data_IF_592613544367
#
_entry.id   IF_592613544367
#
_cell.length_a   1.000
_cell.length_b   1.000
_cell.length_c   1.000
_cell.angle_alpha   90.00
_cell.angle_beta   90.00
_cell.angle_gamma   90.00
#
_symmetry.space_group_name_H-M   'P 1'
#
loop_
_entity.id
_entity.type
_entity.pdbx_description
1 polymer ?
#
# COMPACT_ATOMS: atom_id res chain seq x y z
N UNK A 1 40.76 -9.96 -2.27
CA UNK A 1 39.46 -8.77 -2.53
C UNK A 1 38.80 -9.27 -2.96
N UNK A 2 38.29 -9.73 -4.07
CA UNK A 2 37.52 -9.98 -5.10
C UNK A 2 36.56 -11.20 -4.70
N UNK A 3 37.26 -12.26 -4.23
CA UNK A 3 36.78 -13.20 -3.16
C UNK A 3 35.68 -13.11 -2.00
N UNK A 4 36.09 -12.08 -1.18
CA UNK A 4 35.31 -11.52 -0.23
C UNK A 4 33.90 -10.96 -0.82
N UNK A 5 34.12 -10.26 -1.58
CA UNK A 5 33.07 -9.40 -2.02
C UNK A 5 31.75 -10.34 -2.63
N UNK A 6 32.40 -11.63 -3.25
CA UNK A 6 31.46 -12.24 -4.10
C UNK A 6 30.65 -13.05 -2.72
N UNK A 7 31.57 -13.38 -1.99
CA UNK A 7 30.89 -14.21 -0.17
C UNK A 7 29.87 -13.43 0.11
N UNK A 8 30.05 -11.83 0.12
CA UNK A 8 29.17 -11.10 0.62
C UNK A 8 27.97 -10.75 0.10
N UNK A 9 28.31 -10.65 -1.76
CA UNK A 9 27.09 -10.46 -2.34
C UNK A 9 26.15 -12.08 -2.72
N UNK A 10 26.46 -13.01 -2.10
CA UNK A 10 26.00 -14.43 -2.04
C UNK A 10 25.30 -14.54 -0.51
N UNK A 11 26.14 -13.93 0.04
CA UNK A 11 25.29 -13.64 1.80
C UNK A 11 23.86 -13.09 1.66
N UNK A 12 24.47 -11.67 0.97
CA UNK A 12 23.51 -11.06 1.11
C UNK A 12 21.86 -11.65 -0.42
N UNK A 13 22.28 -12.30 -1.03
CA UNK A 13 21.43 -12.66 -1.73
C UNK A 13 20.64 -14.00 -0.76
N UNK A 14 21.29 -14.39 -0.44
CA UNK A 14 20.87 -15.41 0.60
C UNK A 14 20.01 -15.11 1.62
N UNK A 15 20.41 -13.75 2.43
CA UNK A 15 19.25 -13.37 2.73
C UNK A 15 18.35 -13.03 2.87
N UNK A 16 17.95 -12.57 1.17
CA UNK A 16 16.84 -12.29 0.75
C UNK A 16 15.85 -13.31 0.14
N UNK A 17 16.49 -15.00 0.36
CA UNK A 17 15.63 -16.17 0.30
C UNK A 17 14.89 -16.33 1.53
N UNK A 18 15.02 -15.88 2.38
CA UNK A 18 13.69 -16.41 3.56
C UNK A 18 12.99 -15.95 3.10
N UNK A 19 12.02 -16.61 2.30
CA UNK A 19 10.48 -16.16 2.42
C UNK A 19 9.57 -15.90 3.30
N UNK A 20 9.17 -14.18 3.20
CA UNK A 20 8.16 -14.25 4.05
C UNK A 20 6.75 -14.50 3.62
N UNK A 21 6.04 -16.05 4.24
CA UNK A 21 4.97 -16.51 4.14
C UNK A 21 3.76 -15.50 3.85
N UNK A 22 3.65 -15.40 2.82
CA UNK A 22 2.58 -13.79 2.70
C UNK A 22 1.69 -14.03 3.34
N UNK A 23 1.16 -12.56 4.55
CA UNK A 23 0.60 -12.19 5.42
C UNK A 23 -1.35 -12.87 5.03
N UNK A 24 -0.96 -12.79 3.49
CA UNK A 24 -2.59 -13.14 2.94
C UNK A 24 -2.54 -14.27 2.99
N UNK A 25 -2.31 -15.51 2.91
CA UNK A 25 -1.95 -16.81 3.18
C UNK A 25 -2.85 -17.04 4.33
N UNK A 26 -1.67 -16.70 5.84
CA UNK A 26 -2.31 -16.38 6.86
C UNK A 26 -3.41 -16.10 7.48
N UNK A 27 -3.44 -15.00 6.94
CA UNK A 27 -5.51 -14.68 6.98
C UNK A 27 -6.48 -15.30 6.75
N UNK A 28 -6.49 -15.64 5.34
CA UNK A 28 -6.93 -16.90 4.30
C UNK A 28 -6.98 -18.05 5.26
N UNK A 29 -6.78 -18.60 5.88
CA UNK A 29 -6.26 -19.80 6.62
C UNK A 29 -6.47 -19.80 8.21
N UNK A 30 -6.68 -18.30 8.28
CA UNK A 30 -6.94 -18.71 9.83
C UNK A 30 -8.41 -19.27 10.73
N UNK A 31 -7.33 -19.94 11.76
CA UNK A 31 -8.26 -21.33 12.41
C UNK A 31 -8.91 -20.95 13.93
N UNK A 32 -8.37 -19.73 13.86
CA UNK A 32 -9.41 -18.87 15.09
C UNK A 32 -10.82 -18.58 14.73
N UNK A 33 -11.13 -18.93 13.62
CA UNK A 33 -12.24 -18.24 13.71
C UNK A 33 -13.63 -19.23 13.58
N UNK A 34 -14.36 -18.87 14.32
CA UNK A 34 -15.41 -20.11 15.18
C UNK A 34 -16.85 -20.29 13.96
N UNK A 35 -16.74 -18.76 12.86
CA UNK A 35 -18.06 -19.07 12.00
C UNK A 35 -18.13 -19.50 10.67
N UNK A 36 -18.68 -20.22 10.06
CA UNK A 36 -18.21 -20.36 8.74
C UNK A 36 -18.23 -19.57 8.12
N UNK A 37 -17.13 -19.14 6.80
CA UNK A 37 -17.28 -18.12 6.08
C UNK A 37 -18.87 -17.98 5.14
N UNK A 38 -19.27 -16.90 5.23
CA UNK A 38 -20.74 -16.29 4.44
C UNK A 38 -19.87 -15.29 2.91
N UNK A 39 -18.74 -14.84 3.12
CA UNK A 39 -18.53 -14.75 1.71
C UNK A 39 -18.88 -15.34 0.35
N UNK A 40 -19.98 -14.17 -0.15
CA UNK A 40 -19.91 -14.59 -1.30
C UNK A 40 -19.12 -14.16 -3.04
N UNK A 41 -18.35 -14.73 -3.04
CA UNK A 41 -17.56 -14.37 -4.19
C UNK A 41 -17.55 -14.38 -5.82
N UNK A 42 -19.05 -14.69 -6.09
CA UNK A 42 -19.53 -14.90 -6.99
C UNK A 42 -19.94 -13.54 -7.86
N UNK A 43 -20.06 -12.09 -7.03
CA UNK A 43 -20.54 -11.22 -7.65
C UNK A 43 -19.26 -10.21 -7.86
N UNK A 44 -17.82 -10.50 -7.03
CA UNK A 44 -16.92 -10.39 -7.16
C UNK A 44 -15.75 -10.71 -8.50
N UNK A 45 -16.35 -11.93 -9.32
CA UNK A 45 -15.93 -12.38 -10.32
C UNK A 45 -14.34 -13.26 -10.08
N UNK A 46 -14.50 -13.51 -8.17
CA UNK A 46 -13.52 -13.92 -7.60
C UNK A 46 -13.77 -15.34 -7.45
N UNK A 47 -12.65 -15.87 -7.17
CA UNK A 47 -12.37 -17.58 -6.78
C UNK A 47 -12.41 -17.69 -4.58
N UNK A 48 -13.19 -18.36 -4.31
CA UNK A 48 -12.91 -18.46 -2.99
C UNK A 48 -11.64 -19.16 -2.65
N UNK A 49 -10.54 -18.56 -1.85
CA UNK A 49 -9.44 -19.39 -0.90
C UNK A 49 -9.93 -19.32 0.85
N UNK A 50 -10.24 -20.04 0.89
CA UNK A 50 -10.10 -19.79 2.35
C UNK A 50 -11.48 -19.22 2.59
N UNK A 51 -11.30 -18.12 3.33
CA UNK A 51 -12.27 -16.94 3.55
C UNK A 51 -11.71 -15.47 3.39
N UNK A 52 -10.87 -15.52 2.14
CA UNK A 52 -10.80 -14.59 1.12
C UNK A 52 -11.40 -15.13 -0.21
N UNK A 53 -12.06 -14.21 -1.26
CA UNK A 53 -11.96 -13.97 -2.45
C UNK A 53 -10.75 -13.49 -3.45
N UNK A 54 -10.31 -14.29 -3.83
CA UNK A 54 -8.96 -14.24 -4.90
C UNK A 54 -9.26 -14.46 -6.18
N UNK A 55 -8.87 -12.67 -6.62
CA UNK A 55 -8.74 -12.85 -8.23
C UNK A 55 -8.06 -13.01 -8.82
N UNK A 56 -8.31 -14.21 -9.87
CA UNK A 56 -7.17 -14.80 -10.41
C UNK A 56 -6.25 -14.13 -11.20
N UNK A 57 -5.10 -14.41 -11.37
CA UNK A 57 -4.14 -13.52 -12.30
C UNK A 57 -4.22 -13.82 -13.97
N UNK A 58 -4.26 -12.32 -14.27
CA UNK A 58 -4.09 -12.12 -15.89
C UNK A 58 -2.61 -12.07 -16.17
N UNK A 59 -1.99 -13.06 -16.74
CA UNK A 59 -0.84 -13.32 -17.38
C UNK A 59 0.67 -12.79 -16.32
N UNK A 60 0.65 -11.62 -16.38
CA UNK A 60 1.48 -10.85 -15.52
C UNK A 60 1.35 -10.07 -14.20
N UNK A 61 -0.04 -10.06 -13.65
CA UNK A 61 -0.42 -9.64 -12.62
C UNK A 61 -0.44 -10.56 -10.99
N UNK A 62 -0.08 -9.99 -9.89
CA UNK A 62 -0.61 -10.69 -8.61
C UNK A 62 -1.66 -10.96 -8.41
N UNK A 63 -2.07 -12.29 -7.86
CA UNK A 63 -3.34 -12.30 -7.66
C UNK A 63 -3.73 -11.38 -6.55
N UNK A 64 -4.90 -11.31 -6.59
CA UNK A 64 -5.78 -9.77 -5.88
C UNK A 64 -6.47 -10.00 -4.82
N UNK A 65 -6.55 -10.06 -3.72
CA UNK A 65 -7.89 -10.06 -2.65
C UNK A 65 -8.70 -9.38 -2.35
N UNK A 66 -9.84 -9.93 -2.88
CA UNK A 66 -11.50 -8.78 -3.56
C UNK A 66 -11.93 -9.19 -2.36
N UNK A 67 -11.89 -9.51 -1.43
CA UNK A 67 -12.94 -9.87 -0.14
C UNK A 67 -12.11 -10.33 0.85
N UNK A 68 -12.59 -10.22 2.01
CA UNK A 68 -12.09 -10.79 3.66
C UNK A 68 -13.40 -11.43 4.28
N UNK A 69 -13.16 -12.39 4.99
CA UNK A 69 -14.40 -13.10 5.82
C UNK A 69 -13.19 -12.60 7.31
N UNK A 70 -13.16 -12.60 8.27
CA UNK A 70 -12.48 -12.34 9.43
C UNK A 70 -13.63 -12.23 10.80
N UNK A 71 -14.93 -13.27 10.68
CA UNK A 71 -16.00 -13.22 11.63
C UNK A 71 -15.60 -13.76 12.22
N UNK A 72 -15.78 -13.68 14.21
CA UNK A 72 -15.53 -14.70 15.29
C UNK A 72 -14.08 -15.07 15.18
N UNK A 73 -13.70 -14.10 15.02
CA UNK A 73 -11.62 -14.48 14.46
C UNK A 73 -10.80 -14.44 16.21
N UNK A 74 -11.84 -13.98 17.27
CA UNK A 74 -11.34 -13.28 18.47
C UNK A 74 -9.91 -11.96 17.89
N UNK A 75 -10.15 -11.42 17.10
CA UNK A 75 -9.21 -10.11 16.74
C UNK A 75 -9.22 -9.11 17.84
N UNK A 76 -8.70 -8.76 18.48
CA UNK A 76 -8.47 -7.34 19.40
C UNK A 76 -7.74 -6.38 18.57
N UNK A 77 -6.72 -6.23 17.86
CA UNK A 77 -6.52 -5.12 17.11
C UNK A 77 -6.34 -5.70 16.03
N UNK A 78 -6.43 -4.61 14.43
CA UNK A 78 -6.46 -4.66 12.99
C UNK A 78 -5.54 -4.22 12.63
N UNK A 79 -4.40 -3.34 13.28
CA UNK A 79 -3.91 -2.46 12.64
C UNK A 79 -2.71 -2.77 11.77
N UNK A 80 -2.40 -2.37 10.64
CA UNK A 80 -2.04 -2.61 9.48
C UNK A 80 -2.22 -4.26 9.01
N UNK A 81 -3.18 -5.15 9.36
CA UNK A 81 -3.56 -5.91 8.64
C UNK A 81 -4.16 -6.07 7.19
N UNK A 82 -4.91 -4.78 6.91
CA UNK A 82 -4.60 -4.84 5.60
C UNK A 82 -4.20 -3.83 4.98
N UNK A 83 -3.17 -3.27 5.55
CA UNK A 83 -2.38 -2.54 4.33
C UNK A 83 -1.68 -3.44 3.28
N UNK A 84 -2.30 -2.04 2.04
CA UNK A 84 -1.69 -2.34 0.45
C UNK A 84 -2.52 -3.19 0.18
N UNK A 85 -3.74 -3.29 0.74
CA UNK A 85 -5.27 -4.27 0.20
C UNK A 85 -6.00 -3.33 -0.63
N UNK A 86 -5.57 -2.88 -2.04
CA UNK A 86 -5.90 -1.82 -2.73
C UNK A 86 -7.45 -2.01 -3.17
N UNK A 87 -7.72 -3.55 -3.43
CA UNK A 87 -8.54 -4.14 -4.65
C UNK A 87 -9.44 -5.10 -3.56
N UNK A 88 -9.67 -4.59 -2.19
CA UNK A 88 -10.48 -5.10 -1.07
C UNK A 88 -11.94 -4.70 -1.22
N UNK A 89 -12.54 -5.34 -1.94
CA UNK A 89 -14.15 -4.63 -1.99
C UNK A 89 -14.87 -4.73 -0.56
N UNK A 90 -15.07 -6.03 0.05
CA UNK A 90 -15.49 -6.39 1.25
C UNK A 90 -14.93 -7.05 2.31
N UNK A 91 -14.85 -6.80 3.27
CA UNK A 91 -14.23 -6.91 4.41
C UNK A 91 -15.63 -6.89 5.37
N UNK A 92 -15.36 -8.55 6.34
CA UNK A 92 -15.93 -8.80 7.76
C UNK A 92 -15.63 -8.90 8.77
N UNK A 93 -15.82 -8.15 9.76
CA UNK A 93 -14.66 -7.97 10.84
C UNK A 93 -16.41 -7.97 12.40
N UNK A 94 -17.43 -7.90 12.11
CA UNK A 94 -18.04 -8.47 13.08
C UNK A 94 -18.11 -9.62 13.65
N UNK A 95 -18.34 -9.98 15.07
CA UNK A 95 -18.07 -10.95 16.48
C UNK A 95 -16.88 -11.04 16.91
N UNK A 96 -15.57 -9.84 16.92
CA UNK A 96 -14.51 -9.69 17.19
C UNK A 96 -14.17 -9.00 18.53
N UNK A 97 -13.49 -9.00 19.40
CA UNK A 97 -13.36 -8.27 20.64
C UNK A 97 -12.72 -6.76 20.31
N UNK A 98 -13.00 -6.40 19.32
CA UNK A 98 -11.47 -5.51 18.77
C UNK A 98 -12.41 -4.26 19.42
N UNK A 99 -12.15 -3.14 20.40
CA UNK A 99 -12.29 -2.35 21.01
C UNK A 99 -12.11 -0.75 20.07
N UNK A 100 -11.58 -0.43 19.72
CA UNK A 100 -11.17 0.83 18.63
C UNK A 100 -10.83 0.30 17.18
N UNK A 101 -10.99 1.23 16.18
CA UNK A 101 -10.00 1.51 14.77
C UNK A 101 -10.13 2.78 14.60
N UNK A 102 -8.37 2.70 14.12
CA UNK A 102 -8.00 4.18 13.56
C UNK A 102 -8.60 4.03 12.11
N UNK A 103 -8.46 5.34 10.92
CA UNK A 103 -8.74 5.89 10.39
C UNK A 103 -7.56 5.10 9.01
N UNK A 104 -6.28 5.15 9.73
CA UNK A 104 -4.88 4.34 9.40
C UNK A 104 -5.16 3.15 9.41
N UNK A 105 -5.88 2.35 10.01
CA UNK A 105 -5.86 1.04 10.05
C UNK A 105 -6.33 0.53 8.57
N UNK A 106 -7.10 0.94 7.53
CA UNK A 106 -7.39 0.99 6.45
C UNK A 106 -7.08 1.61 5.29
N UNK A 107 -6.01 2.19 5.68
CA UNK A 107 -4.90 2.73 4.54
C UNK A 107 -4.26 1.86 3.60
N UNK A 108 -4.74 2.00 2.49
CA UNK A 108 -4.04 1.37 0.88
C UNK A 108 -5.41 0.35 0.98
N UNK A 109 -6.70 0.45 1.66
CA UNK A 109 -8.04 -0.08 1.21
C UNK A 109 -8.85 0.39 -0.18
N UNK A 110 -8.46 1.03 -0.89
CA UNK A 110 -8.89 2.35 -2.18
C UNK A 110 -10.15 1.63 -2.12
N UNK A 111 -10.62 0.14 -2.66
CA UNK A 111 -12.01 -0.12 -3.68
C UNK A 111 -13.36 -0.65 -2.37
N UNK A 112 -12.95 -0.56 -1.17
CA UNK A 112 -13.77 -0.63 -0.04
C UNK A 112 -15.08 -0.38 -0.09
N UNK A 113 -16.22 -1.31 -0.22
CA UNK A 113 -17.69 -1.03 -0.59
C UNK A 113 -18.07 -1.48 0.66
N UNK A 114 -18.29 -2.57 1.27
CA UNK A 114 -18.45 -3.24 2.26
C UNK A 114 -17.64 -3.86 3.87
N UNK A 115 -18.48 -3.00 4.56
CA UNK A 115 -17.52 -3.71 5.78
C UNK A 115 -18.79 -3.56 6.99
N UNK A 116 -18.32 -4.84 7.78
CA UNK A 116 -18.96 -5.09 8.83
C UNK A 116 -18.50 -4.99 10.61
N UNK A 117 -18.58 -4.52 11.32
CA UNK A 117 -18.01 -3.98 12.48
C UNK A 117 -18.75 -4.41 13.67
N UNK A 118 -18.13 -4.70 14.84
CA UNK A 118 -18.28 -4.88 16.28
C UNK A 118 -19.35 -3.95 16.69
N UNK A 119 -20.88 -4.10 17.59
CA UNK A 119 -21.76 -3.07 17.31
C UNK A 119 -20.92 -1.93 17.94
N UNK A 120 -20.06 -1.50 19.02
CA UNK A 120 -19.80 -0.38 19.55
C UNK A 120 -18.72 0.53 18.79
N UNK A 121 -18.75 -0.02 17.54
CA UNK A 121 -17.69 0.95 16.38
C UNK A 121 -18.78 1.58 15.61
N UNK A 122 -18.36 2.85 15.18
CA UNK A 122 -18.77 3.54 13.94
C UNK A 122 -17.92 3.23 12.89
N UNK A 123 -18.78 3.24 11.44
CA UNK A 123 -18.65 2.91 10.06
C UNK A 123 -17.22 4.38 10.10
N UNK A 124 -15.73 4.16 9.92
CA UNK A 124 -14.56 4.82 9.60
C UNK A 124 -14.92 5.99 8.12
N UNK A 125 -14.19 7.18 8.90
CA UNK A 125 -14.39 8.19 8.30
C UNK A 125 -15.53 9.31 8.34
N UNK A 126 -16.48 8.17 9.38
CA UNK A 126 -17.80 9.19 9.67
C UNK A 126 -19.13 8.60 8.38
N UNK A 127 -19.77 8.29 9.23
CA UNK A 127 -21.62 8.37 8.47
C UNK A 127 -21.45 8.88 7.50
N UNK A 128 -21.25 10.20 6.94
CA UNK A 128 -20.93 10.84 5.39
C UNK A 128 -20.67 10.07 4.34
N UNK A 129 -19.34 9.27 4.67
CA UNK A 129 -18.67 8.51 3.60
C UNK A 129 -19.67 7.16 3.14
N UNK A 130 -20.41 7.03 4.14
CA UNK A 130 -21.19 5.90 3.49
C UNK A 130 -22.87 6.20 3.05
N UNK A 131 -23.09 5.51 2.11
CA UNK A 131 -24.85 5.26 1.49
C UNK A 131 -25.26 4.99 2.92
N UNK A 132 -24.98 4.37 3.77
CA UNK A 132 -25.72 3.69 4.69
C UNK A 132 -24.80 3.14 5.75
N UNK A 133 -25.16 3.60 6.91
CA UNK A 133 -24.24 2.65 8.00
C UNK A 133 -26.26 2.35 9.15
N UNK A 134 -26.03 0.94 9.12
CA UNK A 134 -27.52 -0.34 9.75
C UNK A 134 -26.50 -0.17 10.90
N UNK A 135 -27.15 -0.20 11.57
CA UNK A 135 -26.89 -0.63 13.31
C UNK A 135 -28.00 -2.02 13.94
N UNK A 136 -26.98 -2.92 13.53
CA UNK A 136 -27.88 -4.03 14.12
C UNK A 136 -27.50 -4.37 15.44
N UNK A 137 -27.84 -5.50 16.08
CA UNK A 137 -27.90 -5.85 17.42
C UNK A 137 -26.39 -6.00 17.65
N UNK A 138 -25.92 -7.16 16.73
CA UNK A 138 -24.80 -7.58 17.09
C UNK A 138 -23.42 -7.24 16.12
N UNK A 139 -23.57 -6.07 15.26
CA UNK A 139 -22.66 -5.85 13.95
C UNK A 139 -23.71 -4.11 13.82
N UNK A 140 -22.15 -3.52 13.33
CA UNK A 140 -22.46 -2.58 12.67
C UNK A 140 -22.35 -2.74 11.16
N UNK A 141 -23.12 -2.51 9.99
CA UNK A 141 -22.63 -2.65 8.72
C UNK A 141 -22.66 -1.20 8.11
N UNK A 142 -21.24 -1.03 7.31
CA UNK A 142 -21.14 0.14 6.50
C UNK A 142 -21.25 -0.18 4.78
N UNK A 143 -22.37 0.42 4.52
CA UNK A 143 -22.70 -0.11 2.93
C UNK A 143 -22.11 1.09 1.87
N UNK A 144 -21.56 0.74 0.49
CA UNK A 144 -21.20 1.85 -0.39
C UNK A 144 -20.31 2.78 0.33
N UNK A 145 -18.92 2.49 0.09
CA UNK A 145 -18.15 3.85 0.35
C UNK A 145 -18.11 4.41 -0.76
N UNK A 146 -18.18 5.87 -0.05
CA UNK A 146 -17.72 6.77 -1.27
C UNK A 146 -17.42 7.60 -1.56
N UNK A 147 -16.52 8.29 -2.50
CA UNK A 147 -15.17 8.71 -2.71
C UNK A 147 -15.07 9.81 -1.59
N UNK A 148 -14.09 9.68 -0.52
CA UNK A 148 -13.83 10.72 -0.03
C UNK A 148 -13.29 12.19 -0.94
N UNK A 149 -12.51 12.33 -1.76
CA UNK A 149 -12.17 13.35 -2.95
C UNK A 149 -13.69 13.99 -3.10
N UNK A 150 -14.31 13.35 -3.31
CA UNK A 150 -16.07 13.72 -3.90
C UNK A 150 -16.57 14.49 -3.13
N UNK A 151 -17.03 13.43 -1.71
CA UNK A 151 -17.67 13.95 -0.64
C UNK A 151 -16.82 14.94 0.17
N UNK A 152 -15.93 15.50 0.47
CA UNK A 152 -15.13 16.06 1.20
C UNK A 152 -14.64 17.59 -0.09
N UNK A 153 -15.06 17.46 -1.40
CA UNK A 153 -14.45 18.14 -2.57
C UNK A 153 -13.10 18.60 -2.06
N UNK A 154 -12.06 17.73 -1.98
CA UNK A 154 -11.14 17.61 -1.90
C UNK A 154 -9.93 18.14 -3.07
N UNK A 155 -8.96 19.44 -3.34
CA UNK A 155 -8.59 19.95 -3.56
C UNK A 155 -7.14 19.74 -4.00
N UNK A 156 -6.20 19.60 -5.25
CA UNK A 156 -5.03 19.42 -5.13
C UNK A 156 -4.28 20.73 -5.22
N UNK A 157 -3.29 21.02 -4.96
CA UNK A 157 -2.41 22.05 -5.39
C UNK A 157 -2.31 22.78 -6.35
N UNK A 158 -2.24 21.80 -7.44
CA UNK A 158 -1.84 22.40 -9.06
C UNK A 158 -2.64 21.62 -9.91
N UNK A 159 -3.48 21.84 -11.18
CA UNK A 159 -3.92 21.75 -12.52
C UNK A 159 -3.12 20.27 -12.81
N UNK A 160 -2.16 19.65 -12.49
CA UNK A 160 -1.76 18.69 -12.45
C UNK A 160 -1.36 17.57 -12.09
N UNK A 161 -1.62 17.76 -10.95
CA UNK A 161 -2.72 16.88 -9.99
C UNK A 161 -3.82 16.31 -9.75
N UNK A 162 -4.46 15.48 -9.02
CA UNK A 162 -5.87 14.96 -9.01
C UNK A 162 -5.56 14.24 -7.97
N UNK A 163 -7.11 14.25 -6.80
CA UNK A 163 -7.15 13.61 -5.72
C UNK A 163 -7.52 12.10 -5.75
N UNK A 164 -6.62 10.98 -4.87
CA UNK A 164 -6.81 9.64 -5.28
C UNK A 164 -7.22 9.51 -3.50
N UNK A 165 -8.65 8.65 -3.60
CA UNK A 165 -8.84 7.49 -2.42
C UNK A 165 -7.98 6.96 -2.02
N UNK A 166 -7.57 6.73 -0.76
CA UNK A 166 -6.46 5.57 -0.84
C UNK A 166 -7.03 4.83 0.93
N UNK A 167 -8.35 4.89 0.77
CA UNK A 167 -8.89 4.44 2.22
C UNK A 167 -9.56 5.38 2.84
N UNK A 168 -10.88 4.82 3.90
CA UNK A 168 -12.26 5.92 4.71
C UNK A 168 -11.55 6.90 4.91
N UNK A 169 -11.67 8.39 4.56
CA UNK A 169 -11.54 9.45 4.89
C UNK A 169 -9.66 9.55 4.33
N UNK A 170 -9.37 8.65 4.14
CA UNK A 170 -7.77 9.29 3.49
C UNK A 170 -7.49 9.59 1.82
N UNK A 171 -7.10 10.62 1.71
CA UNK A 171 -7.08 10.92 0.46
C UNK A 171 -5.24 10.72 0.32
N UNK A 172 -4.95 11.13 -1.21
CA UNK A 172 -3.56 11.43 -1.41
C UNK A 172 -3.58 12.25 -3.13
N UNK A 173 -2.63 12.61 -3.12
CA UNK A 173 -2.67 13.76 -4.51
C UNK A 173 -1.76 13.10 -5.17
N UNK A 174 -2.07 12.41 -6.24
CA UNK A 174 -1.06 11.95 -7.92
C UNK A 174 -1.50 12.84 -8.55
N UNK A 175 0.08 12.67 -9.74
CA UNK A 175 0.33 13.36 -10.57
C UNK A 175 -0.76 12.85 -11.69
N UNK A 176 -1.10 13.91 -12.89
CA UNK A 176 -1.61 13.88 -13.73
C UNK A 176 -0.70 12.81 -15.33
N UNK A 177 -1.26 12.00 -15.76
CA UNK A 177 -0.14 11.49 -16.96
C UNK A 177 0.50 12.18 -17.42
N UNK A 178 1.63 11.91 -17.31
CA UNK A 178 2.53 12.65 -17.92
C UNK A 178 3.62 13.62 -16.77
N UNK A 179 3.37 14.21 -15.60
CA UNK A 179 3.51 14.88 -15.09
C UNK A 179 3.85 13.95 -13.67
N UNK A 180 5.31 14.63 -13.02
CA UNK A 180 6.08 13.08 -12.13
C UNK A 180 6.29 14.14 -11.03
N UNK A 181 7.12 13.64 -9.84
CA UNK A 181 7.39 14.47 -8.66
C UNK A 181 6.93 15.25 -7.83
N UNK A 182 7.41 15.65 -6.50
CA UNK A 182 6.48 15.43 -5.68
C UNK A 182 5.56 16.43 -5.72
N UNK A 183 6.01 17.83 -6.60
CA UNK A 183 4.77 18.69 -7.01
C UNK A 183 4.07 18.64 -8.14
N UNK A 184 3.93 17.11 -9.00
CA UNK A 184 3.88 17.34 -10.59
C UNK A 184 3.97 18.39 -11.02
N UNK A 185 5.28 18.86 -11.51
CA UNK A 185 5.52 20.15 -12.55
C UNK A 185 6.37 19.84 -12.96
N UNK A 186 7.08 18.34 -13.27
CA UNK A 186 8.15 18.51 -14.18
C UNK A 186 7.31 17.06 -15.18
N UNK A 187 7.73 17.27 -16.22
CA UNK A 187 6.80 16.65 -17.45
C UNK A 187 7.85 15.97 -18.30
N UNK A 188 8.22 15.12 -19.12
CA UNK A 188 8.79 13.82 -19.55
C UNK A 188 10.28 13.56 -18.73
N UNK A 189 11.36 12.69 -19.22
CA UNK A 189 12.39 12.13 -18.48
C UNK A 189 13.28 13.10 -18.38
N UNK A 190 13.83 13.27 -17.17
CA UNK A 190 15.07 13.96 -16.30
C UNK A 190 16.32 13.29 -17.43
N UNK A 191 17.04 14.49 -18.06
CA UNK A 191 18.05 14.19 -18.77
C UNK A 191 19.44 13.72 -18.00
N UNK A 192 19.51 12.55 -17.87
CA UNK A 192 20.56 11.95 -17.28
C UNK A 192 21.58 12.19 -17.37
N UNK A 193 21.86 11.67 -18.64
CA UNK A 193 22.85 11.89 -19.97
C UNK A 193 23.39 13.48 -19.38
N UNK A 194 22.72 14.05 -19.89
CA UNK A 194 23.49 15.69 -19.65
C UNK A 194 24.32 15.93 -18.53
N UNK A 195 23.30 15.31 -17.03
CA UNK A 195 23.97 15.24 -15.83
C UNK A 195 25.07 14.52 -15.24
N UNK A 196 25.00 13.44 -15.67
CA UNK A 196 26.31 12.75 -15.58
C UNK A 196 27.21 12.95 -16.13
N UNK A 197 27.53 13.39 -17.34
CA UNK A 197 28.27 13.78 -18.17
C UNK A 197 28.60 15.42 -17.19
N UNK A 198 28.13 16.87 -16.96
CA UNK A 198 28.71 17.27 -15.88
C UNK A 198 28.90 17.03 -15.16
N UNK A 199 28.54 16.18 -13.96
CA UNK A 199 29.18 15.26 -12.87
C UNK A 199 30.79 15.13 -13.28
N UNK A 200 30.27 14.06 -14.23
CA UNK A 200 32.05 13.61 -15.02
C UNK A 200 32.89 14.46 -14.94
N UNK A 201 32.92 15.71 -15.96
CA UNK A 201 33.79 16.42 -16.69
C UNK A 201 33.75 17.36 -15.15
N UNK A 202 33.37 18.09 -14.57
CA UNK A 202 33.78 18.78 -13.50
C UNK A 202 34.42 17.60 -12.68
N UNK A 203 34.47 16.51 -12.20
CA UNK A 203 34.96 15.81 -11.09
C UNK A 203 36.66 15.65 -11.75
N UNK A 204 36.41 15.35 -13.39
CA UNK A 204 37.76 14.95 -13.95
C UNK A 204 38.82 16.22 -13.88
N UNK A 205 38.23 17.48 -14.08
CA UNK A 205 38.64 19.16 -14.30
C UNK A 205 39.15 19.17 -12.81
N UNK A 206 38.85 19.10 -11.54
CA UNK A 206 38.96 19.17 -9.78
C UNK A 206 40.17 17.94 -9.66
N UNK A 207 39.66 16.53 -10.17
CA UNK A 207 40.69 15.97 -10.02
C UNK A 207 42.41 15.77 -10.79
N UNK A 208 42.29 16.38 -11.89
CA UNK A 208 43.56 16.95 -12.50
C UNK A 208 44.10 18.28 -11.68
N UNK A 209 43.47 19.31 -11.50
CA UNK A 209 43.72 20.30 -10.81
C UNK A 209 44.27 20.46 -9.36
N UNK A 210 43.42 18.94 -9.05
CA UNK A 210 44.13 19.27 -7.50
C UNK A 210 45.56 18.22 -7.75
N UNK A 211 45.25 17.17 -8.54
CA UNK A 211 47.00 16.57 -9.00
C UNK A 211 47.63 17.61 -9.30
N UNK A 212 47.66 18.36 -10.23
CA UNK A 212 48.90 19.40 -10.37
C UNK A 212 49.12 20.16 -9.28
N UNK A 213 48.17 20.99 -8.81
CA UNK A 213 48.78 21.65 -7.06
C UNK A 213 49.38 21.17 -6.05
N UNK A 214 48.59 19.53 -6.01
CA UNK A 214 49.17 19.24 -4.58
C UNK A 214 50.53 18.35 -4.60
N UNK A 215 50.79 17.67 -6.17
CA UNK A 215 51.62 16.95 -6.31
C UNK A 215 53.38 17.67 -5.97
N UNK A 216 52.74 19.15 -6.99
CA UNK A 216 54.00 19.85 -6.80
C UNK A 216 55.03 20.01 -6.08
N UNK A 217 53.83 20.13 -4.83
CA UNK A 217 54.33 19.81 -3.20
C UNK A 217 55.16 18.85 -2.75
N UNK A 218 55.38 18.12 -3.24
CA UNK A 218 55.66 16.51 -2.34
C UNK A 218 57.12 16.74 -3.08
N UNK A 219 58.26 16.97 -2.31
CA UNK A 219 59.61 17.25 -2.13
C UNK A 219 59.79 15.33 -2.14
N UNK A 220 61.06 15.04 -3.10
CA UNK A 220 61.09 13.21 -2.90
C UNK A 220 62.06 13.13 -1.60
N UNK A 221 62.02 12.65 -1.03
CA UNK A 221 62.87 12.12 -0.29
C UNK A 221 63.64 11.08 -0.47
#
# INVERSE_FOLDING_TARGET
MMRIICVFFLLLFAIMTVGAKSTISTLCEMKSCESPSILDCSHLNSSVSGRCCVKEKETLSPSTVTGIDLIGCHLTNISRLFHSMGHLVFLYLHKNNISDIDVDDFTGVNELKNLTLPPNLSCPGGHILWDKEINHSDMVECVEEQSTCKVFNVTCPNSNSYCSDVGPRVTECLCSPGYHGYKCLRKDHFPTATFVVGICVSTVVVSAFLWITQRRKVKKH
#
